data_IF_340052271666
#
_entry.id   IF_340052271666
#
_cell.length_a   1.000
_cell.length_b   1.000
_cell.length_c   1.000
_cell.angle_alpha   90.00
_cell.angle_beta   90.00
_cell.angle_gamma   90.00
#
_symmetry.space_group_name_H-M   'P 1'
#
loop_
_entity.id
_entity.type
_entity.pdbx_description
1 polymer ?
#
# COMPACT_ATOMS: atom_id res chain seq x y z
N UNK A 1 5.56 -23.42 -10.54
CA UNK A 1 5.24 -22.05 -11.47
C UNK A 1 4.40 -21.54 -10.07
N UNK A 2 4.86 -20.03 -9.80
CA UNK A 2 3.95 -19.20 -9.09
C UNK A 2 3.88 -17.71 -10.24
N UNK A 3 2.20 -17.69 -9.52
CA UNK A 3 1.73 -16.39 -9.62
C UNK A 3 1.29 -15.74 -9.20
N UNK A 4 1.49 -14.14 -9.77
CA UNK A 4 0.60 -13.28 -8.74
C UNK A 4 -0.33 -12.48 -9.48
N UNK A 5 -1.37 -12.16 -8.91
CA UNK A 5 -2.54 -11.14 -9.56
C UNK A 5 -2.12 -9.92 -8.29
N UNK A 6 -2.05 -8.89 -8.85
CA UNK A 6 -2.36 -8.03 -8.15
C UNK A 6 -2.92 -6.51 -8.89
N UNK A 7 -3.87 -6.11 -8.04
CA UNK A 7 -4.77 -5.06 -8.33
C UNK A 7 -4.60 -3.71 -6.70
N UNK A 8 -4.18 -2.47 -7.80
CA UNK A 8 -4.66 -1.38 -6.98
C UNK A 8 -5.49 -0.16 -7.27
N UNK A 9 -6.50 -0.18 -6.20
CA UNK A 9 -7.18 1.05 -6.42
C UNK A 9 -6.86 2.50 -6.04
N UNK A 10 -6.41 3.82 -6.88
CA UNK A 10 -5.82 4.59 -6.00
C UNK A 10 -7.15 5.77 -6.40
N UNK A 11 -6.84 6.44 -4.67
CA UNK A 11 -8.18 7.44 -4.70
C UNK A 11 -6.83 8.29 -4.52
N UNK A 12 -7.68 9.56 -5.20
CA UNK A 12 -6.58 11.23 -4.18
C UNK A 12 -7.50 12.30 -4.12
N UNK A 13 -7.19 12.69 -3.14
CA UNK A 13 -7.86 13.66 -1.97
C UNK A 13 -7.01 15.11 -2.16
N UNK A 14 -7.19 15.72 -2.40
CA UNK A 14 -6.90 17.28 -2.35
C UNK A 14 -7.55 18.13 -0.94
N UNK A 15 -6.47 18.77 -0.23
CA UNK A 15 -6.97 19.41 1.25
C UNK A 15 -6.90 20.53 1.02
N UNK A 16 -7.40 21.54 1.51
CA UNK A 16 -6.97 23.06 2.37
C UNK A 16 -7.08 24.18 1.23
N UNK A 17 -6.70 23.60 -0.02
CA UNK A 17 -6.01 25.01 -1.24
C UNK A 17 -6.07 24.08 -3.00
N UNK A 18 -6.95 24.61 -3.62
CA UNK A 18 -6.40 24.35 -4.88
C UNK A 18 -5.15 24.43 -5.33
N UNK A 19 -4.72 23.21 -6.14
CA UNK A 19 -3.48 22.82 -6.62
C UNK A 19 -2.79 23.69 -7.54
N UNK A 20 -3.92 25.07 -8.19
CA UNK A 20 -3.83 25.69 -8.84
C UNK A 20 -3.17 27.20 -8.39
N UNK A 21 -3.39 26.95 -6.71
CA UNK A 21 -3.22 28.02 -6.01
C UNK A 21 -1.59 28.16 -6.04
N UNK A 22 -1.07 29.69 -6.10
CA UNK A 22 0.89 29.81 -5.88
C UNK A 22 0.81 29.68 -4.71
N UNK A 23 -0.25 30.07 -3.68
CA UNK A 23 -0.10 29.69 -2.11
C UNK A 23 -0.56 28.65 -1.59
N UNK A 24 -0.28 27.34 -2.11
CA UNK A 24 -1.22 25.85 -1.82
C UNK A 24 -0.39 25.29 -1.15
N UNK A 25 0.88 25.05 -0.76
CA UNK A 25 1.31 24.81 0.38
C UNK A 25 1.50 26.05 1.67
N UNK A 26 1.03 27.11 1.48
CA UNK A 26 1.48 27.83 2.17
C UNK A 26 -0.03 27.87 3.58
N UNK A 27 -1.08 27.58 2.70
CA UNK A 27 -2.44 27.31 3.22
C UNK A 27 -2.84 26.15 3.82
N UNK A 28 -1.27 25.28 3.62
CA UNK A 28 -1.61 24.02 4.36
C UNK A 28 -2.27 22.64 3.08
N UNK A 29 -1.66 23.32 2.18
CA UNK A 29 -2.33 22.00 0.78
C UNK A 29 -1.67 21.20 0.96
N UNK A 30 -2.55 19.63 0.91
CA UNK A 30 -2.04 18.25 0.90
C UNK A 30 -2.93 17.54 -0.28
N UNK A 31 -1.86 16.61 -0.75
CA UNK A 31 -2.50 15.59 -1.92
C UNK A 31 -1.98 14.23 -0.83
N UNK A 32 -3.46 13.91 -0.33
CA UNK A 32 -3.38 12.08 -0.49
C UNK A 32 -3.30 11.23 -1.38
N UNK A 33 -2.28 10.20 -1.72
CA UNK A 33 -2.57 9.34 -2.31
C UNK A 33 -2.85 8.39 -1.92
N UNK A 34 -4.12 7.30 -1.78
CA UNK A 34 -4.84 6.53 -1.27
C UNK A 34 -4.49 5.25 -2.09
N UNK A 35 -4.14 4.16 -1.94
CA UNK A 35 -3.92 3.07 -2.16
C UNK A 35 -4.64 1.22 -1.76
N UNK A 36 -5.34 1.59 -2.26
CA UNK A 36 -6.11 -0.03 -1.62
C UNK A 36 -5.70 -1.42 -2.31
N UNK A 37 -4.98 -2.27 -2.14
CA UNK A 37 -4.31 -3.84 -2.91
C UNK A 37 -5.01 -4.77 -2.27
N UNK A 38 -5.56 -5.29 -3.89
CA UNK A 38 -6.25 -6.10 -3.64
C UNK A 38 -5.53 -7.65 -4.77
N UNK A 39 -5.94 -8.93 -4.43
CA UNK A 39 -5.28 -9.97 -5.44
C UNK A 39 -5.07 -11.24 -5.11
N UNK A 40 -4.04 -12.04 -5.48
CA UNK A 40 -3.67 -13.00 -5.27
C UNK A 40 -2.71 -13.41 -5.32
N UNK A 41 -2.15 -14.20 -4.31
CA UNK A 41 -0.70 -15.11 -4.73
C UNK A 41 -0.62 -16.79 -4.68
N UNK A 42 -0.15 -17.48 -5.64
CA UNK A 42 -0.19 -18.76 -5.74
C UNK A 42 1.20 -19.58 -5.75
N UNK A 43 1.49 -20.24 -5.34
CA UNK A 43 2.65 -21.23 -5.36
C UNK A 43 1.92 -22.42 -5.98
N UNK A 44 2.71 -22.80 -7.28
CA UNK A 44 2.29 -24.28 -7.95
C UNK A 44 2.98 -25.08 -7.34
N UNK A 45 3.51 -25.79 -5.84
CA UNK A 45 4.57 -26.48 -5.15
C UNK A 45 4.23 -26.47 -3.61
N UNK A 46 5.25 -27.14 -2.92
CA UNK A 46 5.20 -27.51 -1.94
C UNK A 46 6.60 -25.91 -1.56
N UNK A 47 5.73 -25.03 -0.44
CA UNK A 47 7.08 -24.23 0.31
C UNK A 47 7.88 -25.07 0.93
N UNK A 48 8.94 -24.95 0.48
CA UNK A 48 10.27 -25.22 1.64
C UNK A 48 9.98 -25.40 2.91
N UNK A 49 10.62 -26.54 3.59
CA UNK A 49 10.79 -26.58 4.67
C UNK A 49 11.72 -24.97 5.54
N UNK A 50 11.39 -24.08 4.65
CA UNK A 50 12.08 -22.59 5.52
C UNK A 50 11.44 -21.57 5.26
N UNK A 51 10.42 -21.97 5.00
CA UNK A 51 9.48 -20.66 5.18
C UNK A 51 9.29 -19.97 3.47
N UNK A 52 8.25 -19.19 3.05
CA UNK A 52 8.25 -18.91 1.69
C UNK A 52 7.54 -17.47 2.15
N UNK A 53 7.97 -16.04 1.14
CA UNK A 53 7.57 -14.78 1.64
C UNK A 53 7.36 -14.69 0.13
N UNK A 54 6.20 -14.19 -0.02
CA UNK A 54 5.68 -12.49 -1.09
C UNK A 54 5.77 -11.25 -0.48
N UNK A 55 6.67 -10.68 -1.41
CA UNK A 55 6.79 -9.13 -1.03
C UNK A 55 6.67 -8.54 -2.28
N UNK A 56 5.63 -7.74 -1.92
CA UNK A 56 4.83 -6.44 -2.86
C UNK A 56 5.62 -4.93 -2.34
N UNK A 57 6.51 -4.31 -3.23
CA UNK A 57 7.08 -2.90 -3.00
C UNK A 57 5.96 -1.81 -3.60
N UNK A 58 5.89 -0.86 -3.29
CA UNK A 58 5.43 0.36 -4.02
C UNK A 58 6.28 1.79 -3.96
N UNK A 59 7.21 1.77 -4.47
CA UNK A 59 8.32 2.78 -4.63
C UNK A 59 7.79 4.00 -5.52
N UNK A 60 7.51 5.48 -4.24
CA UNK A 60 7.48 6.66 -4.62
C UNK A 60 8.41 7.74 -5.35
N UNK A 61 8.48 8.42 -5.78
CA UNK A 61 9.28 9.52 -6.40
C UNK A 61 9.96 10.30 -4.93
N UNK A 62 10.38 11.19 -4.96
CA UNK A 62 11.50 12.03 -3.93
C UNK A 62 10.37 12.68 -3.41
N UNK A 63 9.23 13.48 -4.49
CA UNK A 63 8.85 14.60 -4.13
C UNK A 63 7.11 14.02 -3.21
N UNK A 64 7.25 12.62 -3.22
CA UNK A 64 6.18 11.54 -2.38
C UNK A 64 6.26 11.11 -1.40
N UNK A 65 5.22 11.37 -0.44
CA UNK A 65 6.17 11.08 1.29
C UNK A 65 4.89 9.92 1.26
N UNK A 66 6.14 8.61 1.90
CA UNK A 66 5.04 7.54 2.27
C UNK A 66 4.47 7.92 4.10
N UNK A 67 3.18 7.50 3.79
CA UNK A 67 2.53 7.78 5.04
C UNK A 67 2.24 7.11 5.98
N UNK A 68 1.54 5.98 5.61
CA UNK A 68 0.95 4.60 6.47
C UNK A 68 0.90 3.50 5.98
N UNK A 69 1.74 2.43 6.30
CA UNK A 69 1.34 0.96 5.73
C UNK A 69 0.51 0.15 6.44
N UNK A 70 -0.60 -0.49 6.00
CA UNK A 70 -1.89 -1.51 7.01
C UNK A 70 -1.90 -2.82 6.10
N UNK A 71 -2.00 -4.06 6.79
CA UNK A 71 -1.22 -4.51 8.20
C UNK A 71 0.21 -3.85 8.52
N UNK A 72 0.64 -3.60 9.50
CA UNK A 72 1.95 -3.13 9.59
C UNK A 72 2.45 -4.86 10.09
N UNK A 73 3.77 -4.52 10.17
CA UNK A 73 4.72 -5.78 10.74
C UNK A 73 4.34 -6.06 12.31
N UNK A 74 3.82 -7.25 12.79
CA UNK A 74 3.55 -7.72 14.48
C UNK A 74 1.85 -7.13 14.80
N UNK A 75 1.42 -6.16 13.56
CA UNK A 75 -0.13 -5.75 14.16
C UNK A 75 -0.92 -7.21 14.23
N UNK A 76 -0.99 -8.09 13.76
CA UNK A 76 -1.33 -9.25 13.42
C UNK A 76 -1.90 -9.82 15.23
N UNK A 77 -2.96 -10.86 15.29
CA UNK A 77 -3.38 -11.07 17.19
C UNK A 77 -3.06 -12.50 16.40
N UNK A 78 -2.50 -13.60 16.71
CA UNK A 78 -2.39 -15.12 16.50
C UNK A 78 -2.99 -15.85 17.66
N UNK A 79 -4.07 -16.79 17.30
CA UNK A 79 -4.63 -17.76 17.71
C UNK A 79 -4.85 -19.30 17.13
N UNK A 80 -4.04 -19.97 17.71
CA UNK A 80 -3.29 -21.28 17.08
C UNK A 80 -2.60 -21.39 15.86
N UNK A 81 -3.17 -21.60 14.97
CA UNK A 81 -2.71 -21.28 13.29
C UNK A 81 -3.25 -20.11 12.80
N UNK A 82 -4.39 -19.46 13.35
CA UNK A 82 -4.81 -18.35 12.55
C UNK A 82 -3.99 -16.89 12.81
N UNK A 83 -3.75 -16.10 12.13
CA UNK A 83 -3.06 -14.75 12.34
C UNK A 83 -4.31 -13.89 12.15
N UNK A 84 -5.40 -12.93 12.71
CA UNK A 84 -6.52 -12.00 12.43
C UNK A 84 -5.75 -10.61 12.75
N UNK A 85 -6.20 -9.86 11.27
CA UNK A 85 -6.13 -8.45 10.65
C UNK A 85 -7.14 -7.85 10.96
N UNK A 86 -6.56 -6.17 11.15
CA UNK A 86 -8.18 -5.33 11.39
C UNK A 86 -7.02 -4.00 10.33
N UNK A 87 -7.43 -3.90 9.20
CA UNK A 87 -6.98 -2.80 8.68
C UNK A 87 -8.34 -1.48 9.40
N UNK A 88 -7.58 -0.49 10.04
CA UNK A 88 -8.51 0.60 10.52
C UNK A 88 -8.53 2.09 10.19
N UNK A 89 -8.31 2.24 8.94
CA UNK A 89 -8.00 3.71 8.56
C UNK A 89 -9.04 4.61 8.37
N UNK A 90 -8.94 5.84 9.37
CA UNK A 90 -9.27 7.13 9.15
C UNK A 90 -8.82 8.02 9.03
N UNK A 91 -9.71 9.31 8.79
CA UNK A 91 -8.86 10.80 8.32
C UNK A 91 -9.91 11.68 7.87
N UNK A 92 -10.13 12.56 8.90
CA UNK A 92 -10.98 13.64 8.22
C UNK A 92 -9.84 14.96 7.00
N UNK A 93 -10.19 14.94 6.25
CA UNK A 93 -9.65 15.39 5.47
C UNK A 93 -10.58 16.94 4.79
N UNK A 94 -9.67 18.56 5.06
CA UNK A 94 -10.54 19.34 4.42
C UNK A 94 -10.49 19.49 3.23
N UNK A 95 -11.51 19.33 2.69
CA UNK A 95 -11.85 19.46 0.66
C UNK A 95 -12.59 20.28 0.75
N UNK A 96 -12.51 20.90 -0.94
CA UNK A 96 -13.02 22.29 -1.13
C UNK A 96 -14.78 21.82 -1.64
N UNK A 97 -15.81 23.17 -1.01
CA UNK A 97 -17.17 23.38 -1.59
C UNK A 97 -17.20 24.30 -1.91
N UNK A 98 -18.31 24.22 -3.02
CA UNK A 98 -18.42 25.81 -3.54
C UNK A 98 -17.35 26.28 -4.80
N UNK A 99 -16.87 25.36 -5.16
CA UNK A 99 -15.61 26.10 -6.02
C UNK A 99 -14.08 26.46 -5.29
N UNK A 100 -14.42 25.49 -4.16
CA UNK A 100 -12.88 25.94 -3.43
C UNK A 100 -13.13 27.18 -2.75
N UNK A 101 -14.22 28.17 -2.14
CA UNK A 101 -14.89 29.02 -1.45
C UNK A 101 -15.13 28.77 0.05
N UNK A 102 -14.81 27.59 0.43
CA UNK A 102 -15.33 26.37 1.51
C UNK A 102 -14.62 25.36 1.52
N UNK A 103 -14.09 25.41 3.13
CA UNK A 103 -14.03 23.97 3.23
C UNK A 103 -14.96 22.92 3.61
N UNK A 104 -15.15 21.48 3.32
CA UNK A 104 -15.81 20.76 4.10
C UNK A 104 -14.79 19.53 4.38
N UNK A 105 -15.01 19.12 5.69
CA UNK A 105 -14.30 18.07 6.59
C UNK A 105 -15.24 16.65 6.16
N UNK A 106 -14.17 15.82 5.16
CA UNK A 106 -14.81 15.16 4.54
C UNK A 106 -13.96 13.47 5.11
N UNK A 107 -14.62 12.57 5.99
CA UNK A 107 -14.31 11.64 7.09
C UNK A 107 -14.14 10.63 6.00
N UNK A 108 -12.45 10.72 5.43
CA UNK A 108 -12.48 9.35 4.80
C UNK A 108 -11.95 8.18 5.73
N UNK A 109 -12.26 6.97 5.54
CA UNK A 109 -12.14 5.75 6.13
C UNK A 109 -12.35 4.64 5.36
N UNK A 110 -11.52 3.18 5.90
CA UNK A 110 -11.51 2.50 5.08
C UNK A 110 -11.62 1.11 6.58
N UNK A 111 -11.97 0.49 6.28
CA UNK A 111 -12.07 -0.68 7.12
C UNK A 111 -11.87 -1.94 6.35
N UNK A 112 -11.14 -3.12 7.02
CA UNK A 112 -11.38 -4.10 6.53
C UNK A 112 -10.74 -5.67 7.12
N UNK A 113 -11.54 -6.46 7.69
CA UNK A 113 -10.92 -7.46 8.89
C UNK A 113 -10.87 -9.24 7.76
N UNK A 114 -9.83 -9.39 8.53
CA UNK A 114 -9.24 -11.15 7.73
C UNK A 114 -8.49 -11.85 8.17
N UNK A 115 -8.25 -12.88 8.39
CA UNK A 115 -7.47 -13.76 8.89
C UNK A 115 -6.73 -15.01 7.85
N UNK A 116 -5.79 -14.43 8.16
CA UNK A 116 -4.76 -15.71 7.37
C UNK A 116 -4.22 -17.15 8.47
N UNK A 117 -4.51 -18.12 7.98
CA UNK A 117 -3.94 -19.31 8.35
C UNK A 117 -2.94 -20.00 7.79
N UNK A 118 -1.98 -20.15 8.58
CA UNK A 118 -0.08 -19.90 8.74
C UNK A 118 0.46 -19.59 8.14
N UNK A 119 -0.19 -18.00 8.14
CA UNK A 119 1.17 -17.05 7.27
C UNK A 119 0.76 -16.08 8.02
N UNK A 120 1.65 -15.08 8.01
CA UNK A 120 2.00 -13.64 8.77
C UNK A 120 1.85 -12.94 7.85
N UNK A 121 1.50 -11.65 7.81
CA UNK A 121 0.59 -10.67 7.12
C UNK A 121 2.08 -9.91 7.97
N UNK A 122 3.04 -9.13 6.64
CA UNK A 122 3.79 -8.00 7.30
C UNK A 122 4.08 -6.37 6.26
N UNK A 123 3.95 -5.67 6.81
CA UNK A 123 4.49 -4.09 6.30
C UNK A 123 4.99 -3.38 7.08
N UNK A 124 5.62 -2.00 6.14
CA UNK A 124 6.41 -1.09 6.61
C UNK A 124 6.51 -0.07 5.33
N UNK A 125 6.42 1.65 6.11
CA UNK A 125 6.67 2.60 4.93
C UNK A 125 8.07 2.21 5.05
N UNK A 126 8.88 2.76 4.33
CA UNK A 126 10.31 2.77 3.56
C UNK A 126 10.85 4.12 3.11
N UNK A 127 12.21 4.26 3.24
CA UNK A 127 12.52 5.83 2.45
C UNK A 127 11.81 6.20 1.28
N UNK A 128 11.35 5.44 0.64
CA UNK A 128 11.05 5.60 -0.71
C UNK A 128 9.64 4.96 -1.26
N UNK A 129 8.58 4.64 -0.26
CA UNK A 129 7.73 3.83 -0.33
C UNK A 129 6.97 3.35 0.98
N UNK A 130 6.62 2.30 0.29
CA UNK A 130 5.95 0.85 1.48
C UNK A 130 6.12 0.03 0.44
N UNK A 131 6.39 -1.29 1.94
CA UNK A 131 6.54 -2.71 1.47
C UNK A 131 5.85 -3.33 2.41
N UNK A 132 4.98 -4.09 1.83
CA UNK A 132 4.33 -5.61 2.22
C UNK A 132 4.38 -6.74 1.71
N UNK A 133 4.15 -7.97 2.85
CA UNK A 133 4.45 -9.11 2.61
C UNK A 133 3.67 -9.92 3.38
N UNK A 134 3.19 -11.47 2.39
CA UNK A 134 2.91 -12.42 3.31
C UNK A 134 3.71 -13.51 3.12
N UNK A 135 4.21 -13.39 4.85
CA UNK A 135 5.38 -15.05 4.57
C UNK A 135 4.38 -16.05 5.02
N UNK A 136 4.90 -16.63 4.99
CA UNK A 136 4.13 -18.29 4.77
C UNK A 136 4.82 -19.15 5.67
N UNK A 137 4.45 -20.09 6.92
CA UNK A 137 5.17 -20.85 7.81
C UNK A 137 5.55 -22.21 6.51
N UNK A 138 5.97 -23.03 7.54
CA UNK A 138 6.43 -24.56 6.75
C UNK A 138 5.50 -25.52 6.22
N UNK A 139 5.71 -26.05 5.11
CA UNK A 139 4.36 -26.94 4.18
C UNK A 139 3.23 -26.35 3.83
N UNK A 140 3.10 -24.98 3.90
CA UNK A 140 1.40 -24.20 3.03
C UNK A 140 1.83 -24.31 1.90
N UNK A 141 0.58 -25.04 1.23
CA UNK A 141 0.46 -24.88 -0.18
C UNK A 141 -1.24 -23.96 -0.58
N UNK A 142 -0.96 -23.36 -1.51
CA UNK A 142 -2.18 -22.81 -2.02
C UNK A 142 -2.42 -21.58 -2.29
N UNK A 143 -3.55 -20.21 -1.95
CA UNK A 143 -3.82 -18.96 -2.57
C UNK A 143 -3.96 -18.89 -1.59
N UNK A 144 -2.63 -17.23 -1.59
CA UNK A 144 -2.99 -16.04 -0.29
C UNK A 144 -3.23 -14.87 -0.93
N UNK A 145 -4.66 -14.55 -0.51
CA UNK A 145 -5.18 -13.15 -1.11
C UNK A 145 -4.02 -11.94 -0.89
N UNK A 146 -3.77 -11.50 -1.52
CA UNK A 146 -3.25 -9.82 -1.44
C UNK A 146 -4.17 -8.91 -0.66
N UNK A 147 -4.22 -7.98 0.46
CA UNK A 147 -4.48 -7.38 1.04
C UNK A 147 -3.85 -6.49 1.91
N UNK A 148 -4.01 -5.15 1.14
CA UNK A 148 -3.14 -4.29 2.32
C UNK A 148 -3.69 -2.90 2.18
N UNK A 149 -3.47 -1.59 2.55
CA UNK A 149 -4.12 -0.37 2.21
C UNK A 149 -2.76 0.60 2.47
N UNK A 150 -2.58 1.59 1.76
CA UNK A 150 -1.06 2.33 1.90
C UNK A 150 -1.71 3.85 1.68
N UNK A 151 -0.96 4.43 2.51
CA UNK A 151 -1.45 6.12 2.45
C UNK A 151 -0.19 6.96 2.06
N UNK A 152 0.04 8.02 1.04
CA UNK A 152 1.01 8.74 0.75
C UNK A 152 0.69 10.23 0.70
N UNK A 153 1.33 11.28 0.59
CA UNK A 153 0.92 12.39 0.87
C UNK A 153 1.90 13.17 -0.80
N UNK A 154 1.58 13.90 -0.64
CA UNK A 154 1.78 15.25 -1.67
C UNK A 154 2.06 16.44 -1.21
N UNK A 155 3.26 17.47 -1.53
CA UNK A 155 2.77 18.88 -0.82
C UNK A 155 3.11 19.84 -2.07
N UNK A 156 3.69 19.63 -3.38
CA UNK A 156 4.01 20.27 -4.88
C UNK A 156 2.76 19.40 -5.68
N UNK A 157 1.97 20.50 -5.98
CA UNK A 157 1.24 19.57 -7.14
C UNK A 157 1.94 19.65 -8.45
N UNK A 158 3.25 20.80 -8.74
CA UNK A 158 3.43 21.17 -9.89
C UNK A 158 4.11 19.76 -10.38
N UNK A 159 4.69 18.30 -9.13
CA UNK A 159 5.33 17.46 -9.49
C UNK A 159 4.13 16.38 -10.04
N UNK A 160 3.17 16.73 -10.46
CA UNK A 160 2.03 15.75 -10.87
C UNK A 160 1.96 15.73 -12.24
N UNK A 161 2.19 14.76 -13.50
CA UNK A 161 2.15 13.38 -13.23
C UNK A 161 3.13 12.82 -11.97
N UNK A 162 3.15 12.03 -11.36
CA UNK A 162 4.25 11.30 -10.76
C UNK A 162 3.80 9.58 -11.00
N UNK A 163 4.83 9.22 -10.88
CA UNK A 163 5.12 7.56 -11.22
C UNK A 163 5.92 6.79 -10.38
N UNK A 164 4.58 5.91 -9.78
CA UNK A 164 5.32 4.94 -8.72
C UNK A 164 6.04 3.78 -9.64
N UNK A 165 6.93 3.20 -9.11
CA UNK A 165 7.26 1.77 -9.36
C UNK A 165 6.97 0.74 -8.45
N UNK A 166 5.71 -0.42 -9.00
CA UNK A 166 5.45 -1.82 -8.93
C UNK A 166 6.48 -2.50 -8.67
N UNK A 167 6.93 -3.44 -7.75
CA UNK A 167 7.57 -4.44 -7.53
C UNK A 167 7.00 -5.45 -7.04
N UNK A 168 7.39 -6.82 -7.38
CA UNK A 168 7.20 -8.01 -6.74
C UNK A 168 7.71 -9.02 -6.82
N UNK A 169 8.32 -9.55 -5.45
CA UNK A 169 9.11 -10.80 -5.41
C UNK A 169 8.55 -11.66 -4.67
N UNK A 170 9.21 -12.91 -5.14
CA UNK A 170 9.33 -14.14 -4.08
C UNK A 170 10.38 -14.48 -3.55
N UNK A 171 10.25 -14.93 -2.27
CA UNK A 171 11.47 -15.93 -2.05
C UNK A 171 11.24 -16.23 -1.02
N UNK A 172 12.76 -16.52 0.27
CA UNK A 172 12.65 -17.19 1.52
C UNK A 172 12.98 -16.37 2.19
N UNK A 173 12.32 -16.37 3.57
CA UNK A 173 13.10 -15.77 5.23
C UNK A 173 13.36 -16.92 5.36
N UNK A 174 14.79 -16.72 6.17
CA UNK A 174 15.19 -17.41 7.42
C UNK A 174 15.76 -16.51 8.02
N UNK A 175 15.40 -16.63 9.58
CA UNK A 175 16.11 -15.89 10.88
C UNK A 175 16.01 -14.26 10.43
N UNK A 176 14.45 -14.03 10.67
CA UNK A 176 14.14 -12.84 9.87
C UNK A 176 14.59 -11.83 8.44
N UNK A 177 16.14 -12.75 7.99
CA UNK A 177 16.26 -12.43 6.33
C UNK A 177 15.90 -12.79 5.40
N UNK A 178 14.99 -12.34 4.05
CA UNK A 178 14.35 -11.80 3.20
C UNK A 178 15.55 -12.48 1.99
N UNK A 179 15.54 -13.54 1.05
CA UNK A 179 16.48 -13.96 0.40
C UNK A 179 15.35 -14.15 -0.88
N UNK A 180 15.66 -13.10 -1.74
CA UNK A 180 14.58 -13.62 -2.96
C UNK A 180 15.32 -14.69 -4.55
N UNK A 181 14.21 -15.30 -4.60
CA UNK A 181 14.03 -16.06 -5.54
C UNK A 181 13.65 -16.22 -6.62
N UNK A 182 14.37 -16.25 -7.89
CA UNK A 182 13.61 -15.70 -9.22
C UNK A 182 13.66 -14.65 -9.60
N UNK A 183 12.68 -14.26 -10.58
CA UNK A 183 13.09 -12.73 -10.87
C UNK A 183 11.47 -11.53 -10.19
N UNK A 184 12.26 -10.71 -10.36
CA UNK A 184 11.67 -9.25 -9.57
C UNK A 184 10.74 -8.86 -10.69
N UNK A 185 9.22 -8.98 -10.68
CA UNK A 185 8.48 -8.86 -11.54
C UNK A 185 8.43 -6.76 -11.09
N UNK A 186 8.34 -5.60 -11.21
CA UNK A 186 8.42 -4.46 -12.13
C UNK A 186 7.80 -3.82 -13.05
N UNK A 187 7.06 -2.85 -12.48
CA UNK A 187 6.08 -2.28 -13.34
C UNK A 187 5.65 -0.62 -13.07
N UNK A 188 6.18 0.31 -13.79
CA UNK A 188 5.66 1.29 -13.61
C UNK A 188 4.37 1.89 -13.81
N UNK A 189 4.13 2.79 -13.10
CA UNK A 189 2.43 3.19 -13.47
C UNK A 189 2.39 4.92 -12.43
N UNK A 190 1.62 5.46 -13.84
CA UNK A 190 1.47 6.73 -13.96
C UNK A 190 0.39 7.58 -13.01
N UNK A 191 0.35 8.01 -11.90
CA UNK A 191 -0.62 8.46 -11.06
C UNK A 191 -0.96 10.05 -11.75
N UNK A 192 -1.52 10.24 -12.43
CA UNK A 192 -1.66 11.59 -13.02
C UNK A 192 -2.50 12.60 -12.12
N UNK A 193 -2.37 13.80 -12.29
CA UNK A 193 -3.36 14.76 -11.51
C UNK A 193 -4.15 15.66 -12.53
N UNK A 194 -5.44 14.89 -13.32
CA UNK A 194 -6.16 15.96 -14.13
C UNK A 194 -7.11 17.25 -13.22
N UNK A 195 -6.95 18.21 -13.24
CA UNK A 195 -7.98 18.96 -12.69
C UNK A 195 -9.21 19.23 -14.05
N UNK A 196 -10.15 18.90 -13.78
CA UNK A 196 -11.30 19.27 -14.68
C UNK A 196 -11.87 20.38 -14.26
N UNK A 197 -11.38 21.85 -14.99
CA UNK A 197 -11.82 23.11 -14.29
C UNK A 197 -13.71 23.19 -13.98
#
# INVERSE_FOLDING_TARGET
MQTLTWRTDVYKYVTRAKPDDANFQQEGGEIYIIMVHSGLSKTGGVTSSIGWEYVQTVKAPSSVIPVKQYPATNSGTQSGDNWSYNIGFKQTMPMFKNGANELLDFPASYTEDFVRNKSQQRGAEITNGVEFSVHLEEDVFGEWPVIAFSVFKCLDPSVFPVTFTFEATAGQRRNNVYTPQGTKLSKDVVVDFAFKP
#
